data_IF_095326553918
#
_entry.id   IF_095326553918
#
_cell.length_a   1.000
_cell.length_b   1.000
_cell.length_c   1.000
_cell.angle_alpha   90.00
_cell.angle_beta   90.00
_cell.angle_gamma   90.00
#
_symmetry.space_group_name_H-M   'P 1'
#
loop_
_entity.id
_entity.type
_entity.pdbx_description
1 polymer ?
#
# COMPACT_ATOMS: atom_id res chain seq x y z
N UNK A 1 17.59 13.86 -25.84
CA UNK A 1 17.68 14.06 -24.19
C UNK A 1 19.07 14.59 -23.47
N UNK A 2 19.97 13.99 -24.05
CA UNK A 2 21.50 15.05 -23.51
C UNK A 2 21.64 16.54 -23.63
N UNK A 3 20.74 17.04 -24.68
CA UNK A 3 20.94 18.56 -24.46
C UNK A 3 20.06 18.96 -23.53
N UNK A 4 19.26 18.09 -23.19
CA UNK A 4 17.85 18.65 -22.11
C UNK A 4 18.55 17.93 -20.32
N UNK A 5 19.37 17.21 -20.80
CA UNK A 5 20.40 16.96 -19.62
C UNK A 5 21.05 18.34 -19.61
N UNK A 6 21.62 19.01 -20.22
CA UNK A 6 22.80 19.69 -20.30
C UNK A 6 22.39 21.00 -19.99
N UNK A 7 20.98 21.30 -20.20
CA UNK A 7 20.22 22.70 -19.38
C UNK A 7 19.78 22.23 -17.98
N UNK A 8 19.70 21.03 -17.78
CA UNK A 8 19.44 20.90 -16.15
C UNK A 8 20.48 21.18 -15.75
N UNK A 9 22.02 20.85 -15.82
CA UNK A 9 23.10 20.64 -15.23
C UNK A 9 23.58 22.36 -15.00
N UNK A 10 23.31 22.82 -16.33
CA UNK A 10 23.34 24.41 -16.31
C UNK A 10 22.60 25.42 -15.21
N UNK A 11 21.66 24.88 -14.84
CA UNK A 11 20.49 25.81 -14.57
C UNK A 11 20.50 25.48 -12.67
N UNK A 12 21.76 24.86 -12.33
CA UNK A 12 21.78 24.59 -10.82
C UNK A 12 20.34 24.13 -10.26
N UNK A 13 19.99 23.21 -10.54
CA UNK A 13 18.29 22.86 -10.29
C UNK A 13 19.17 22.12 -8.49
N UNK A 14 18.72 22.42 -7.66
CA UNK A 14 18.69 22.11 -6.27
C UNK A 14 17.74 20.76 -5.86
N UNK A 15 18.23 19.97 -4.98
CA UNK A 15 17.68 18.56 -4.77
C UNK A 15 15.85 19.07 -4.63
N UNK A 16 16.05 19.68 -3.83
CA UNK A 16 14.14 20.43 -3.55
C UNK A 16 13.48 20.44 -4.50
N UNK A 17 14.29 21.06 -6.04
CA UNK A 17 13.13 21.32 -7.49
C UNK A 17 13.48 19.87 -7.62
N UNK A 18 14.39 19.34 -7.96
CA UNK A 18 14.40 17.83 -8.29
C UNK A 18 13.43 16.97 -7.93
N UNK A 19 13.11 17.00 -6.44
CA UNK A 19 12.27 15.80 -5.74
C UNK A 19 10.80 15.44 -6.34
N UNK A 20 10.15 16.30 -6.72
CA UNK A 20 8.69 16.38 -6.88
C UNK A 20 8.99 15.89 -8.49
N UNK A 21 10.08 15.69 -9.36
CA UNK A 21 10.23 14.86 -10.37
C UNK A 21 11.15 13.92 -10.72
N UNK A 22 11.66 13.17 -9.62
CA UNK A 22 12.60 12.53 -9.22
C UNK A 22 11.96 10.81 -9.70
N UNK A 23 10.62 10.49 -9.76
CA UNK A 23 10.20 9.54 -10.29
C UNK A 23 10.05 9.48 -11.99
N UNK A 24 9.58 10.38 -12.21
CA UNK A 24 9.49 10.84 -13.83
C UNK A 24 10.38 10.85 -14.19
N UNK A 25 11.74 11.44 -13.71
CA UNK A 25 12.98 11.71 -14.45
C UNK A 25 13.49 9.82 -14.46
N UNK A 26 13.22 9.52 -13.72
CA UNK A 26 13.91 7.84 -13.82
C UNK A 26 13.35 6.58 -14.20
N UNK A 27 11.80 7.00 -14.43
CA UNK A 27 11.28 6.32 -15.32
C UNK A 27 11.49 6.32 -16.50
N UNK A 28 11.98 7.23 -16.86
CA UNK A 28 12.13 7.36 -18.42
C UNK A 28 13.99 7.55 -18.69
N UNK A 29 14.97 8.25 -17.53
CA UNK A 29 16.41 7.95 -17.88
C UNK A 29 17.31 6.86 -17.52
N UNK A 30 16.76 5.71 -16.83
CA UNK A 30 17.18 4.89 -16.07
C UNK A 30 17.17 3.90 -16.82
N UNK A 31 16.17 3.66 -18.15
CA UNK A 31 15.75 2.65 -19.00
C UNK A 31 16.81 2.60 -20.77
N UNK A 32 17.02 1.83 -21.39
CA UNK A 32 18.00 1.63 -22.50
C UNK A 32 16.57 2.99 -23.45
N UNK A 33 17.12 3.35 -24.20
CA UNK A 33 18.76 3.45 -24.92
C UNK A 33 19.34 4.70 -24.21
N UNK A 34 18.41 5.29 -23.39
CA UNK A 34 19.36 6.43 -22.45
C UNK A 34 20.36 6.13 -21.57
N UNK A 35 20.76 4.49 -21.01
CA UNK A 35 21.70 3.97 -19.92
C UNK A 35 22.92 3.90 -20.73
N UNK A 36 22.82 4.07 -22.44
CA UNK A 36 24.10 4.19 -23.01
C UNK A 36 24.94 5.32 -23.00
N UNK A 37 24.39 6.40 -23.06
CA UNK A 37 24.90 7.58 -22.54
C UNK A 37 25.62 7.83 -21.26
N UNK A 38 26.99 7.65 -21.74
CA UNK A 38 27.80 8.11 -20.49
C UNK A 38 27.05 9.14 -19.63
N UNK A 39 26.80 10.23 -20.66
CA UNK A 39 26.21 11.61 -19.73
C UNK A 39 24.90 11.70 -18.95
N UNK A 40 24.12 11.21 -20.03
CA UNK A 40 22.94 10.86 -19.01
C UNK A 40 23.31 9.89 -17.78
N UNK A 41 23.72 8.83 -17.70
CA UNK A 41 23.85 8.25 -17.28
C UNK A 41 24.72 8.47 -15.47
N UNK A 42 25.74 9.83 -15.77
CA UNK A 42 26.54 10.35 -14.74
C UNK A 42 25.07 11.28 -13.98
N UNK A 43 24.68 12.00 -14.81
CA UNK A 43 23.79 12.60 -14.26
C UNK A 43 22.57 12.50 -13.27
N UNK A 44 22.00 11.31 -14.10
CA UNK A 44 20.79 10.11 -13.40
C UNK A 44 20.95 9.73 -12.28
N UNK A 45 22.54 9.00 -11.90
CA UNK A 45 23.05 8.23 -10.84
C UNK A 45 22.35 8.81 -9.81
N UNK A 46 23.24 9.89 -9.10
CA UNK A 46 22.47 10.65 -7.90
C UNK A 46 21.25 11.02 -7.80
N UNK A 47 20.23 11.23 -8.58
CA UNK A 47 18.54 11.35 -8.98
C UNK A 47 17.86 10.12 -8.46
N UNK A 48 18.83 8.87 -9.48
CA UNK A 48 18.23 7.82 -8.48
C UNK A 48 18.37 6.96 -7.01
N UNK A 49 19.71 7.28 -6.59
CA UNK A 49 19.97 7.64 -5.18
C UNK A 49 19.06 8.47 -4.08
N UNK A 50 18.68 9.06 -4.59
CA UNK A 50 17.60 9.91 -3.66
C UNK A 50 16.51 9.56 -4.33
N UNK A 51 15.95 9.32 -5.19
CA UNK A 51 15.03 8.76 -5.05
C UNK A 51 14.68 7.21 -4.33
N UNK A 52 15.57 6.50 -4.82
CA UNK A 52 14.89 5.25 -3.38
C UNK A 52 15.54 5.46 -2.24
N UNK A 53 16.37 6.29 -1.70
CA UNK A 53 16.37 6.94 -0.32
C UNK A 53 15.39 7.17 -0.11
N UNK A 54 14.56 8.23 -0.68
CA UNK A 54 13.35 8.44 -0.40
C UNK A 54 12.06 7.64 -0.75
N UNK A 55 12.09 6.23 -1.00
CA UNK A 55 11.25 5.58 -1.63
C UNK A 55 11.38 4.53 -0.05
N UNK A 56 12.93 4.16 0.04
CA UNK A 56 13.19 3.95 1.64
C UNK A 56 12.21 4.04 2.82
N UNK A 57 12.25 5.49 3.03
CA UNK A 57 11.73 6.11 3.98
C UNK A 57 10.54 6.24 3.88
N UNK A 58 9.87 6.30 3.00
CA UNK A 58 8.61 6.42 2.57
C UNK A 58 7.90 5.03 2.92
N UNK A 59 8.13 3.80 1.94
CA UNK A 59 7.56 2.51 2.09
C UNK A 59 7.84 1.36 2.52
N UNK A 60 9.23 1.33 3.39
CA UNK A 60 9.80 0.78 4.00
C UNK A 60 8.93 0.12 5.43
N UNK A 61 7.87 1.26 5.75
CA UNK A 61 7.20 0.53 6.88
C UNK A 61 5.52 0.94 6.64
N UNK A 62 5.04 1.07 5.34
CA UNK A 62 4.07 1.47 4.96
C UNK A 62 4.01 0.44 3.37
N UNK A 63 2.47 0.35 3.58
CA UNK A 63 2.35 -0.13 1.82
C UNK A 63 2.27 0.47 0.70
N UNK A 64 3.20 0.29 -0.36
CA UNK A 64 2.81 0.87 -1.65
C UNK A 64 1.67 0.89 -2.06
N UNK A 65 1.22 1.82 -3.01
CA UNK A 65 -0.14 1.52 -3.27
C UNK A 65 0.31 0.59 -4.48
N UNK A 66 -0.99 -0.39 -4.91
CA UNK A 66 -1.08 -1.37 -5.79
C UNK A 66 -0.49 -1.00 -6.95
N UNK A 67 0.45 -1.54 -7.44
CA UNK A 67 1.23 -1.14 -8.82
C UNK A 67 0.50 -0.65 -10.22
N UNK A 68 0.22 0.24 -10.90
CA UNK A 68 -0.59 0.37 -11.92
C UNK A 68 0.30 -0.32 -13.57
N UNK A 69 0.16 -0.32 -14.28
CA UNK A 69 0.74 -0.28 -15.41
C UNK A 69 2.22 -0.06 -15.75
N UNK A 70 2.05 1.61 -15.11
CA UNK A 70 2.93 2.71 -15.63
C UNK A 70 4.03 1.88 -14.67
N UNK A 71 3.89 2.51 -13.50
CA UNK A 71 4.64 1.89 -12.24
C UNK A 71 4.75 0.27 -12.54
N UNK A 72 4.84 -0.27 -12.63
CA UNK A 72 5.21 -1.92 -13.37
C UNK A 72 6.17 -1.84 -13.85
N UNK A 73 5.73 -0.98 -15.04
CA UNK A 73 6.76 -1.23 -16.72
C UNK A 73 8.08 -0.46 -16.47
N UNK A 74 7.60 1.13 -15.56
CA UNK A 74 9.14 1.83 -15.17
C UNK A 74 9.52 2.19 -14.52
N UNK A 75 8.92 1.73 -12.99
CA UNK A 75 9.34 2.08 -11.78
C UNK A 75 10.00 0.86 -10.68
N UNK A 76 9.45 -0.14 -10.92
CA UNK A 76 9.94 -0.80 -10.47
C UNK A 76 11.26 -2.12 -10.84
N UNK A 77 11.53 -1.97 -12.30
CA UNK A 77 13.03 -2.24 -13.39
C UNK A 77 13.69 -0.92 -12.45
N UNK A 78 13.73 0.43 -12.28
CA UNK A 78 14.05 1.34 -11.25
C UNK A 78 14.70 0.96 -9.54
N UNK A 79 13.59 0.31 -9.16
CA UNK A 79 14.17 -0.37 -7.49
C UNK A 79 14.67 -1.21 -7.69
N UNK A 80 14.67 -2.30 -8.76
CA UNK A 80 15.04 -3.25 -8.70
C UNK A 80 16.98 -3.11 -8.98
N UNK A 81 17.29 -2.53 -9.54
CA UNK A 81 18.55 -1.92 -10.53
C UNK A 81 19.19 -0.96 -8.89
N UNK A 82 18.01 -0.76 -7.95
CA UNK A 82 18.73 0.21 -6.86
C UNK A 82 19.25 -0.74 -5.99
N UNK A 83 18.10 -1.56 -5.61
CA UNK A 83 18.96 -2.92 -4.76
C UNK A 83 19.95 -3.83 -5.43
N UNK A 84 20.12 -3.86 -6.60
CA UNK A 84 21.34 -4.62 -6.74
C UNK A 84 22.24 -3.72 -6.79
N UNK A 85 22.37 -2.94 -6.90
CA UNK A 85 23.45 -1.94 -6.57
C UNK A 85 23.66 -1.32 -5.33
N UNK A 86 23.13 -1.99 -4.31
CA UNK A 86 22.60 -1.64 -2.81
C UNK A 86 22.48 -2.89 -1.66
N UNK A 87 23.02 -4.23 -2.05
CA UNK A 87 22.44 -5.63 -1.57
C UNK A 87 22.41 -5.00 -0.12
N UNK A 88 22.70 -4.82 0.63
CA UNK A 88 22.89 -4.22 1.91
C UNK A 88 21.12 -3.77 2.26
N UNK A 89 20.66 -2.69 1.02
CA UNK A 89 19.33 -2.48 1.44
C UNK A 89 18.21 -3.76 1.50
N UNK A 90 18.84 -4.85 0.84
CA UNK A 90 17.96 -5.86 0.71
C UNK A 90 17.03 -6.17 2.47
N UNK A 91 18.29 -6.09 3.14
CA UNK A 91 18.11 -6.06 4.54
C UNK A 91 18.16 -5.25 5.48
N UNK A 92 18.36 -3.90 5.42
CA UNK A 92 17.58 -3.17 6.00
C UNK A 92 16.55 -2.41 5.70
N UNK A 93 16.16 -2.33 4.78
CA UNK A 93 14.74 -1.89 4.34
C UNK A 93 14.25 -3.46 3.64
N UNK A 94 13.58 -4.13 4.05
CA UNK A 94 13.58 -5.39 3.85
C UNK A 94 11.96 -5.58 3.73
N UNK A 95 11.43 -4.70 4.57
CA UNK A 95 9.46 -3.87 4.29
C UNK A 95 9.34 -3.21 2.65
N UNK A 96 10.26 -2.35 2.11
CA UNK A 96 10.15 -2.20 1.05
C UNK A 96 10.34 -3.18 0.12
N UNK A 97 12.15 -3.71 0.37
CA UNK A 97 12.20 -4.92 -0.62
C UNK A 97 11.03 -5.65 -1.19
N UNK A 98 10.75 -6.43 0.14
CA UNK A 98 9.75 -7.70 -0.42
C UNK A 98 8.62 -7.63 -1.21
N UNK A 99 7.91 -6.14 -0.61
CA UNK A 99 6.79 -5.24 -1.36
C UNK A 99 7.52 -4.99 -2.80
N UNK A 100 8.55 -4.13 -3.50
CA UNK A 100 8.63 -4.34 -4.42
C UNK A 100 9.01 -5.73 -5.62
N UNK A 101 9.78 -6.70 -5.02
CA UNK A 101 9.79 -8.08 -5.26
C UNK A 101 8.11 -9.05 -5.23
N UNK A 102 7.50 -8.61 -4.68
CA UNK A 102 6.22 -9.13 -4.58
C UNK A 102 5.30 -8.14 -5.67
N UNK A 103 5.13 -7.25 -5.98
CA UNK A 103 4.55 -6.39 -7.27
C UNK A 103 5.37 -6.97 -8.66
N UNK A 104 6.53 -7.08 -8.24
CA UNK A 104 7.67 -7.55 -9.53
C UNK A 104 6.66 -9.01 -10.55
N UNK A 105 6.64 -9.73 -9.12
CA UNK A 105 6.26 -11.24 -9.06
C UNK A 105 4.57 -11.11 -10.06
N UNK A 106 4.10 -10.62 -9.36
CA UNK A 106 2.42 -10.58 -9.23
C UNK A 106 2.29 -9.63 -10.46
N UNK A 107 2.56 -8.58 -10.80
CA UNK A 107 1.94 -7.31 -11.43
C UNK A 107 1.69 -7.83 -13.01
N UNK A 108 0.68 -7.90 -13.57
CA UNK A 108 0.22 -8.25 -14.99
C UNK A 108 1.08 -7.23 -16.04
N UNK A 109 1.61 -6.42 -15.72
CA UNK A 109 2.51 -5.73 -16.95
C UNK A 109 3.88 -5.60 -16.48
N UNK A 110 4.34 -6.66 -15.50
CA UNK A 110 5.83 -7.26 -15.22
C UNK A 110 6.39 -7.64 -16.60
N UNK A 111 7.83 -7.49 -17.24
CA UNK A 111 7.86 -7.72 -18.15
C UNK A 111 9.32 -9.57 -17.17
N UNK A 112 8.96 -10.38 -18.40
CA UNK A 112 10.00 -11.18 -18.28
C UNK A 112 11.28 -11.37 -17.18
N UNK A 113 11.74 -10.30 -17.78
CA UNK A 113 13.30 -9.61 -17.66
C UNK A 113 13.03 -8.57 -16.32
N UNK A 114 11.92 -8.54 -16.11
CA UNK A 114 11.78 -7.81 -14.32
C UNK A 114 11.35 -8.50 -13.58
N UNK A 115 10.76 -9.78 -13.46
CA UNK A 115 10.48 -10.86 -12.96
C UNK A 115 12.22 -12.27 -13.08
N UNK A 116 12.49 -12.14 -13.69
CA UNK A 116 13.85 -12.71 -13.46
C UNK A 116 15.05 -12.10 -12.55
N UNK A 117 14.76 -10.59 -12.25
CA UNK A 117 15.72 -10.11 -11.64
C UNK A 117 15.52 -9.78 -10.55
N UNK A 118 13.82 -10.10 -10.40
CA UNK A 118 13.29 -10.07 -8.81
C UNK A 118 13.64 -11.14 -7.91
N UNK A 119 13.20 -12.49 -8.92
CA UNK A 119 13.66 -13.90 -8.59
C UNK A 119 15.50 -13.97 -8.14
N UNK A 120 16.08 -13.37 -8.88
CA UNK A 120 17.77 -13.20 -8.40
C UNK A 120 17.91 -12.89 -7.35
N UNK A 121 17.28 -11.24 -7.41
CA UNK A 121 17.56 -10.33 -6.13
C UNK A 121 17.01 -11.46 -4.78
N UNK A 122 15.93 -11.93 -5.22
CA UNK A 122 15.39 -12.51 -3.72
C UNK A 122 16.43 -13.87 -3.41
N UNK A 123 16.78 -14.34 -4.21
CA UNK A 123 17.82 -15.33 -3.85
C UNK A 123 18.83 -15.25 -3.34
N UNK A 124 19.35 -13.68 -3.54
CA UNK A 124 20.40 -13.24 -2.73
C UNK A 124 20.22 -12.77 -1.62
N UNK A 125 18.83 -12.36 -1.60
CA UNK A 125 18.06 -12.08 -0.10
C UNK A 125 18.06 -13.54 0.95
N UNK A 126 17.87 -14.35 0.15
CA UNK A 126 17.52 -15.29 0.91
C UNK A 126 18.92 -16.50 1.38
N UNK A 127 19.85 -16.11 0.85
CA UNK A 127 21.05 -16.59 1.13
C UNK A 127 22.08 -15.57 2.14
N UNK A 128 21.32 -14.78 2.47
CA UNK A 128 21.81 -13.44 3.27
C UNK A 128 21.97 -14.07 4.86
N UNK A 129 23.25 -13.74 5.70
CA UNK A 129 23.30 -14.20 7.13
C UNK A 129 22.23 -14.25 7.98
N UNK A 130 21.40 -12.97 7.64
CA UNK A 130 20.61 -12.48 8.21
C UNK A 130 19.11 -13.32 8.12
N UNK A 131 18.98 -13.90 6.87
CA UNK A 131 18.16 -14.45 6.15
C UNK A 131 17.70 -16.24 6.55
N UNK A 132 19.08 -16.41 5.94
CA UNK A 132 18.89 -18.24 5.85
C UNK A 132 18.65 -18.67 7.06
N UNK A 133 19.08 -18.57 8.05
CA UNK A 133 18.34 -19.00 9.65
C UNK A 133 17.35 -19.54 9.51
N UNK A 134 16.09 -18.75 9.08
CA UNK A 134 15.12 -18.72 8.83
C UNK A 134 14.19 -19.70 8.08
N UNK A 135 14.85 -20.26 6.70
CA UNK A 135 14.39 -21.09 5.50
C UNK A 135 14.51 -22.41 6.00
N UNK A 136 15.05 -22.83 7.10
CA UNK A 136 15.21 -24.42 7.17
C UNK A 136 14.48 -25.16 7.83
N UNK A 137 12.96 -24.99 7.98
CA UNK A 137 11.56 -25.47 8.99
C UNK A 137 11.43 -26.14 7.95
N UNK A 138 11.49 -26.85 6.85
CA UNK A 138 11.00 -27.78 6.05
C UNK A 138 9.19 -27.35 5.63
N UNK A 139 8.89 -25.88 5.55
CA UNK A 139 8.29 -25.13 5.03
C UNK A 139 8.31 -24.02 3.69
N UNK A 140 8.96 -23.46 4.12
CA UNK A 140 9.60 -22.48 3.33
C UNK A 140 9.46 -22.88 1.39
N UNK A 141 8.45 -22.37 0.83
CA UNK A 141 8.51 -22.23 -0.58
C UNK A 141 8.37 -23.74 -1.20
N UNK A 142 9.58 -24.18 -2.50
CA UNK A 142 9.61 -25.43 -2.55
C UNK A 142 10.46 -26.72 -1.82
N UNK A 143 10.51 -26.73 -0.21
CA UNK A 143 11.19 -26.98 0.91
C UNK A 143 12.15 -27.70 0.59
N UNK A 144 13.13 -26.98 -0.26
CA UNK A 144 14.23 -26.80 -0.53
C UNK A 144 15.13 -25.58 -0.23
N UNK A 145 15.09 -25.00 0.25
CA UNK A 145 15.23 -23.66 0.78
C UNK A 145 14.93 -22.65 -0.43
N UNK A 146 14.28 -22.61 -1.81
CA UNK A 146 13.75 -21.30 -3.15
C UNK A 146 12.60 -21.43 -2.66
N UNK A 147 12.05 -20.41 -3.17
CA UNK A 147 10.87 -19.80 -3.57
C UNK A 147 10.01 -21.12 -4.59
N UNK A 148 8.82 -21.20 -4.68
CA UNK A 148 8.40 -21.72 -5.60
C UNK A 148 7.29 -20.80 -6.20
N UNK A 149 7.99 -20.13 -7.67
CA UNK A 149 7.11 -18.98 -8.30
C UNK A 149 6.18 -19.40 -9.38
N UNK A 150 5.69 -20.58 -9.15
CA UNK A 150 5.25 -21.52 -9.80
C UNK A 150 3.57 -21.08 -10.00
N UNK A 151 3.41 -21.29 -7.92
CA UNK A 151 2.03 -20.73 -7.14
C UNK A 151 2.39 -19.71 -6.16
N UNK A 152 1.09 -19.17 -6.19
CA UNK A 152 0.86 -18.02 -4.99
C UNK A 152 0.65 -18.70 -3.64
N UNK A 153 0.25 -19.79 -3.84
CA UNK A 153 -0.09 -20.38 -2.36
C UNK A 153 0.85 -20.74 -1.94
N UNK A 154 2.20 -21.50 -2.26
CA UNK A 154 3.63 -21.59 -1.48
C UNK A 154 3.99 -20.37 -0.81
N UNK A 155 4.11 -20.83 0.34
CA UNK A 155 4.95 -20.12 1.45
C UNK A 155 6.39 -19.49 0.91
N UNK A 156 6.44 -18.23 -0.35
CA UNK A 156 7.37 -17.98 -0.86
C UNK A 156 7.94 -16.60 0.05
N UNK A 157 7.18 -16.23 0.50
CA UNK A 157 8.11 -14.77 1.37
C UNK A 157 8.41 -14.93 2.60
N UNK A 158 9.87 -14.09 3.11
CA UNK A 158 10.15 -14.12 4.34
C UNK A 158 10.25 -12.77 4.45
N UNK A 159 10.21 -12.24 5.92
CA UNK A 159 10.35 -10.90 5.99
C UNK A 159 10.84 -10.90 7.72
N UNK A 160 11.49 -9.98 7.52
CA UNK A 160 12.17 -9.99 8.92
C UNK A 160 11.93 -8.58 9.82
N UNK A 161 11.74 -9.08 11.09
CA UNK A 161 11.61 -8.01 12.08
C UNK A 161 12.17 -6.79 12.33
N UNK A 162 11.59 -5.74 11.90
CA UNK A 162 12.16 -4.13 12.22
C UNK A 162 12.86 -4.27 13.76
N UNK A 163 12.24 -4.78 14.69
CA UNK A 163 13.25 -4.52 16.14
C UNK A 163 13.90 -6.16 16.80
N UNK A 164 13.98 -7.02 16.45
CA UNK A 164 14.26 -8.54 16.40
C UNK A 164 14.74 -9.31 15.42
N UNK A 165 16.09 -9.44 15.12
CA UNK A 165 16.73 -9.96 13.98
C UNK A 165 16.48 -11.25 13.92
N UNK A 166 16.24 -12.31 15.22
CA UNK A 166 16.28 -13.38 14.97
C UNK A 166 14.05 -13.70 14.61
N UNK A 167 13.57 -13.05 14.45
CA UNK A 167 12.08 -12.63 14.48
C UNK A 167 12.15 -12.58 13.05
N UNK A 168 11.03 -13.60 12.49
CA UNK A 168 10.81 -13.48 11.01
C UNK A 168 9.17 -13.78 10.68
N UNK A 169 8.48 -12.93 9.79
CA UNK A 169 7.43 -14.05 9.45
C UNK A 169 7.47 -14.38 7.81
N UNK A 170 6.82 -15.61 7.82
CA UNK A 170 6.46 -16.27 6.57
C UNK A 170 5.52 -16.47 6.21
N UNK A 171 5.38 -16.17 5.08
CA UNK A 171 3.60 -16.20 4.39
C UNK A 171 3.57 -16.37 2.74
N UNK A 172 2.60 -16.74 2.21
CA UNK A 172 1.79 -17.24 1.00
C UNK A 172 1.97 -15.10 0.05
N UNK A 173 2.75 -16.02 -1.06
CA UNK A 173 2.07 -14.23 -2.47
C UNK A 173 0.90 -13.80 -2.25
N UNK A 174 -0.07 -14.97 -2.00
CA UNK A 174 -1.25 -14.33 -1.87
C UNK A 174 -1.88 -13.85 -0.75
N UNK A 175 -1.49 -14.38 0.25
CA UNK A 175 -1.72 -13.77 2.13
C UNK A 175 -0.92 -12.43 1.77
N UNK A 176 0.65 -12.27 1.21
CA UNK A 176 1.20 -10.89 1.47
C UNK A 176 0.47 -9.79 0.58
N UNK A 177 0.05 -10.36 -0.98
CA UNK A 177 -1.13 -9.52 -1.42
C UNK A 177 -2.17 -8.85 -0.54
N UNK A 178 -2.96 -9.54 -0.13
CA UNK A 178 -4.10 -9.14 0.80
C UNK A 178 -3.97 -8.38 2.11
N UNK A 179 -2.41 -8.80 3.05
CA UNK A 179 -2.08 -7.97 3.65
C UNK A 179 -1.53 -6.45 3.91
N UNK A 180 -1.04 -6.39 1.99
CA UNK A 180 -0.36 -5.14 1.98
C UNK A 180 -1.28 -3.96 1.74
N UNK A 181 -2.99 -4.69 0.69
CA UNK A 181 -3.58 -4.18 0.15
C UNK A 181 -5.14 -4.98 0.62
N UNK A 182 -5.07 -4.59 2.23
CA UNK A 182 -6.64 -5.21 2.40
C UNK A 182 -7.80 -5.07 1.80
N UNK A 183 -8.73 -6.00 1.64
CA UNK A 183 -10.22 -5.96 1.41
C UNK A 183 -10.88 -6.20 3.06
N UNK A 184 -11.99 -5.73 2.74
CA UNK A 184 -12.29 -5.51 4.28
C UNK A 184 -12.89 -7.11 5.14
N UNK A 185 -12.56 -8.43 4.54
CA UNK A 185 -12.89 -9.81 5.08
C UNK A 185 -11.19 -10.48 5.02
N UNK A 186 -10.60 -9.26 4.65
CA UNK A 186 -8.70 -9.57 5.05
C UNK A 186 -8.50 -10.76 6.49
N UNK A 187 -8.03 -11.46 6.24
CA UNK A 187 -7.67 -12.32 7.70
C UNK A 187 -5.81 -11.96 8.16
N UNK A 188 -5.88 -11.27 9.50
CA UNK A 188 -4.53 -11.23 9.83
C UNK A 188 -3.88 -12.42 10.56
N UNK A 189 -3.93 -13.62 10.25
CA UNK A 189 -3.16 -14.77 10.99
C UNK A 189 -2.92 -15.82 9.96
N UNK A 190 -3.30 -15.64 8.47
CA UNK A 190 -2.51 -16.19 7.92
C UNK A 190 -1.02 -16.60 7.51
N UNK A 191 -0.17 -16.22 8.65
CA UNK A 191 1.14 -16.65 8.50
C UNK A 191 1.88 -17.55 9.71
N UNK A 192 2.97 -17.71 9.02
CA UNK A 192 3.92 -18.60 10.75
C UNK A 192 5.13 -17.31 11.13
N UNK A 193 4.76 -17.34 11.93
CA UNK A 193 5.80 -16.61 13.08
C UNK A 193 7.24 -17.48 13.30
N UNK A 194 7.97 -17.27 12.95
CA UNK A 194 9.80 -17.96 12.83
C UNK A 194 10.03 -16.98 14.01
N UNK A 195 10.46 -18.07 15.30
CA UNK A 195 12.02 -17.10 15.88
C UNK A 195 12.84 -17.80 16.45
N UNK A 196 14.03 -17.76 15.66
CA UNK A 196 15.69 -18.63 15.88
C UNK A 196 15.31 -19.70 14.40
N UNK A 197 14.37 -19.20 13.84
CA UNK A 197 14.38 -20.42 12.51
C UNK A 197 12.75 -21.43 12.90
N UNK A 198 12.73 -21.26 14.20
CA UNK A 198 11.53 -22.05 14.46
C UNK A 198 10.10 -21.28 14.58
N UNK A 199 9.21 -22.21 14.41
CA UNK A 199 7.93 -22.06 14.59
C UNK A 199 6.80 -21.78 15.59
N UNK A 200 6.19 -20.58 15.95
CA UNK A 200 5.63 -20.51 17.40
C UNK A 200 4.32 -20.08 16.87
N UNK A 201 3.47 -20.58 18.15
CA UNK A 201 2.34 -20.38 17.67
C UNK A 201 1.66 -18.75 18.12
N UNK A 202 0.92 -17.93 17.30
CA UNK A 202 0.11 -16.85 17.01
C UNK A 202 -1.21 -16.68 17.69
N UNK A 203 -1.54 -18.08 18.44
CA UNK A 203 -3.09 -18.24 19.13
C UNK A 203 -3.38 -17.17 20.04
N UNK A 204 -2.44 -16.90 21.02
CA UNK A 204 -2.69 -15.70 21.91
C UNK A 204 -1.70 -14.28 21.57
N UNK A 205 -0.73 -14.22 20.11
CA UNK A 205 -0.38 -12.92 19.75
C UNK A 205 -1.31 -12.14 19.08
N UNK A 206 -1.95 -10.94 19.64
CA UNK A 206 -2.67 -9.72 19.08
C UNK A 206 -1.65 -9.56 17.98
N UNK A 207 -2.49 -9.95 16.73
CA UNK A 207 -1.80 -9.53 15.33
C UNK A 207 -1.35 -7.66 15.15
N UNK A 208 -1.94 -6.82 15.74
CA UNK A 208 -1.47 -5.61 15.80
C UNK A 208 -0.85 -5.52 16.46
N UNK A 209 -0.08 -5.67 17.97
CA UNK A 209 0.89 -5.22 18.87
C UNK A 209 2.04 -6.07 18.30
N UNK A 210 2.13 -7.33 17.04
CA UNK A 210 3.07 -8.04 16.78
C UNK A 210 3.13 -6.78 15.01
N UNK A 211 2.45 -6.63 14.48
CA UNK A 211 2.80 -5.14 13.60
C UNK A 211 3.43 -3.97 13.74
N UNK A 212 2.86 -3.58 15.27
CA UNK A 212 3.41 -2.61 15.63
C UNK A 212 5.17 -2.20 15.73
N UNK A 213 5.52 -3.35 16.65
CA UNK A 213 7.09 -3.84 16.83
C UNK A 213 7.32 -4.43 15.63
N UNK A 214 6.96 -5.41 15.55
CA UNK A 214 8.34 -6.61 14.54
C UNK A 214 7.58 -6.23 13.06
N UNK A 215 6.32 -5.53 12.37
CA UNK A 215 5.85 -5.81 10.89
C UNK A 215 5.43 -4.03 11.04
N UNK A 216 5.71 -3.09 10.66
CA UNK A 216 4.98 -1.55 10.85
C UNK A 216 4.43 -1.84 9.23
N UNK A 217 4.90 -2.33 8.20
CA UNK A 217 4.17 -2.09 6.82
C UNK A 217 2.68 -2.73 7.11
N UNK A 218 2.47 -3.93 8.03
CA UNK A 218 1.32 -4.35 8.23
C UNK A 218 0.10 -3.22 8.86
N UNK A 219 1.02 -2.73 10.15
CA UNK A 219 0.30 -1.80 10.77
C UNK A 219 -0.60 -0.82 10.27
N UNK A 220 -0.14 -0.26 9.33
CA UNK A 220 -0.52 0.95 8.24
C UNK A 220 -2.09 0.21 7.83
N UNK A 221 -1.81 -0.62 6.91
CA UNK A 221 -2.74 -1.41 6.30
C UNK A 221 -4.10 -1.95 7.35
N UNK A 222 -3.56 -2.81 8.56
CA UNK A 222 -4.49 -3.03 9.27
C UNK A 222 -5.25 -1.74 10.30
N UNK A 223 -5.01 -0.77 9.92
CA UNK A 223 -5.80 0.26 10.64
C UNK A 223 -6.10 1.07 9.80
N UNK A 224 -5.66 0.77 8.32
CA UNK A 224 -6.38 1.19 7.12
C UNK A 224 -7.87 1.04 6.89
N UNK A 225 -7.70 -0.57 6.69
CA UNK A 225 -8.99 -1.64 7.20
C UNK A 225 -9.82 -1.61 7.83
N UNK A 226 -9.58 -1.42 8.89
CA UNK A 226 -10.57 -0.43 10.51
C UNK A 226 -11.09 0.32 10.31
N UNK A 227 -10.47 1.46 9.64
CA UNK A 227 -11.28 2.99 9.38
C UNK A 227 -11.75 2.56 7.80
N UNK A 228 -11.84 1.75 7.31
CA UNK A 228 -12.42 1.44 6.12
C UNK A 228 -13.55 0.89 6.22
N UNK A 229 -13.81 -0.53 6.97
CA UNK A 229 -14.61 -0.92 7.98
C UNK A 229 -15.85 -0.32 8.09
N UNK A 230 -15.47 1.04 9.29
CA UNK A 230 -16.28 1.72 10.09
C UNK A 230 -16.98 2.56 8.90
N UNK A 231 -16.13 3.28 7.96
CA UNK A 231 -16.78 4.25 6.96
C UNK A 231 -17.90 3.28 6.18
N UNK A 232 -17.16 2.06 5.76
CA UNK A 232 -18.13 1.08 4.90
C UNK A 232 -19.47 0.69 6.13
N UNK A 233 -19.74 0.71 6.87
CA UNK A 233 -20.82 0.17 7.65
C UNK A 233 -21.54 1.48 8.09
N UNK A 234 -20.94 2.83 8.44
CA UNK A 234 -21.68 4.16 7.86
C UNK A 234 -22.36 3.95 6.79
N UNK A 235 -21.66 4.03 5.49
CA UNK A 235 -22.15 3.62 4.47
C UNK A 235 -23.38 3.10 4.30
N UNK A 236 -23.41 1.45 4.55
CA UNK A 236 -24.25 0.64 4.55
C UNK A 236 -25.45 1.40 5.41
N UNK A 237 -25.38 2.22 6.82
CA UNK A 237 -26.54 2.85 7.61
C UNK A 237 -27.46 3.82 6.94
N UNK A 238 -26.65 4.65 6.02
CA UNK A 238 -26.96 5.59 4.78
C UNK A 238 -27.75 5.50 4.01
N UNK A 239 -26.70 4.59 3.12
CA UNK A 239 -27.10 3.51 1.83
C UNK A 239 -27.35 2.04 2.18
N UNK A 240 -28.61 1.94 2.15
CA UNK A 240 -28.82 -0.08 2.39
C UNK A 240 -28.63 -0.66 1.30
N UNK A 241 -27.99 -1.47 1.46
CA UNK A 241 -27.49 -2.30 0.39
C UNK A 241 -28.39 -2.99 -0.43
N UNK A 242 -30.20 -2.99 0.06
CA UNK A 242 -31.43 -3.67 -0.32
C UNK A 242 -31.80 -2.94 -1.04
N UNK A 243 -32.11 -1.18 -0.72
CA UNK A 243 -32.98 -0.35 -1.44
C UNK A 243 -31.65 0.33 -1.85
N UNK A 244 -30.79 0.44 -1.77
CA UNK A 244 -29.77 1.68 -2.75
C UNK A 244 -28.37 0.98 -3.29
N UNK A 245 -28.52 -0.70 -3.28
CA UNK A 245 -27.43 -1.48 -3.71
C UNK A 245 -26.22 -0.63 -4.68
N UNK A 246 -26.32 -0.29 -5.91
CA UNK A 246 -25.94 -0.04 -6.73
C UNK A 246 -25.22 1.77 -6.12
N UNK A 247 -25.54 2.75 -5.66
CA UNK A 247 -25.19 3.60 -4.96
C UNK A 247 -24.09 3.64 -3.87
N UNK A 248 -24.40 2.81 -3.03
CA UNK A 248 -23.76 1.87 -1.96
C UNK A 248 -22.43 1.42 -2.53
N UNK A 249 -22.63 0.46 -3.45
CA UNK A 249 -21.15 0.69 -4.21
C UNK A 249 -20.02 1.34 -4.57
N UNK A 250 -21.14 2.31 -5.65
CA UNK A 250 -20.58 3.67 -6.08
C UNK A 250 -19.71 4.29 -5.28
N UNK A 251 -20.57 4.42 -3.70
CA UNK A 251 -19.79 5.28 -2.55
C UNK A 251 -18.54 4.21 -2.09
N UNK A 252 -18.69 2.98 -2.15
CA UNK A 252 -17.46 2.32 -1.18
C UNK A 252 -16.50 2.22 -2.36
N UNK A 253 -16.21 2.32 -3.52
CA UNK A 253 -15.38 2.16 -4.33
C UNK A 253 -14.61 3.38 -4.63
N UNK A 254 -15.70 4.62 -4.66
CA UNK A 254 -14.94 5.78 -4.61
C UNK A 254 -14.17 5.78 -3.37
N UNK A 255 -14.45 5.16 -2.10
CA UNK A 255 -13.28 5.14 -1.76
C UNK A 255 -11.43 5.01 -1.03
N UNK A 256 -11.47 3.86 -2.49
CA UNK A 256 -10.68 3.56 -2.79
C UNK A 256 -9.72 3.92 -3.68
N UNK A 257 -10.07 5.11 -4.04
CA UNK A 257 -9.61 6.10 -5.45
C UNK A 257 -9.43 7.22 -5.16
N UNK A 258 -8.62 8.28 -6.07
CA UNK A 258 -8.56 9.32 -5.50
C UNK A 258 -8.92 10.30 -6.35
N UNK A 259 -9.17 9.80 -7.37
CA UNK A 259 -10.26 10.11 -8.70
C UNK A 259 -11.72 8.81 -9.03
N UNK A 260 -12.37 9.79 -9.20
CA UNK A 260 -13.61 8.61 -10.05
C UNK A 260 -14.14 8.99 -11.37
N UNK A 261 -14.17 8.12 -11.98
CA UNK A 261 -14.74 8.64 -13.23
C UNK A 261 -16.75 8.60 -13.49
N UNK A 262 -17.28 8.37 -12.34
CA UNK A 262 -18.44 8.12 -12.14
C UNK A 262 -19.15 9.74 -11.16
N UNK A 263 -20.25 10.43 -12.06
CA UNK A 263 -20.68 11.83 -11.20
C UNK A 263 -22.06 11.98 -11.33
N UNK A 264 -22.16 11.77 -10.05
CA UNK A 264 -23.76 12.22 -9.64
C UNK A 264 -24.26 13.37 -9.51
N UNK A 265 -24.03 13.85 -10.51
CA UNK A 265 -24.41 15.60 -11.01
C UNK A 265 -26.03 15.76 -12.08
N UNK A 266 -26.45 14.45 -12.20
CA UNK A 266 -27.60 14.59 -13.63
C UNK A 266 -29.10 14.68 -12.55
N UNK A 267 -29.96 15.53 -12.95
CA UNK A 267 -31.57 15.37 -12.19
C UNK A 267 -31.95 13.93 -11.96
N UNK A 268 -31.66 12.97 -12.52
CA UNK A 268 -31.81 11.93 -11.55
C UNK A 268 -31.28 11.25 -10.18
N UNK A 269 -29.87 11.45 -10.60
CA UNK A 269 -28.99 11.59 -9.19
C UNK A 269 -28.99 12.11 -8.25
N UNK A 270 -29.27 13.66 -8.17
CA UNK A 270 -29.39 14.56 -7.81
C UNK A 270 -31.14 14.58 -6.92
N UNK A 271 -31.80 13.98 -7.57
CA UNK A 271 -33.08 13.75 -7.10
C UNK A 271 -32.79 12.75 -5.79
N UNK A 272 -32.54 11.46 -6.59
CA UNK A 272 -32.03 10.25 -5.89
C UNK A 272 -31.67 10.40 -4.15
N UNK A 273 -30.25 11.76 -4.12
CA UNK A 273 -29.62 12.01 -3.48
C UNK A 273 -30.64 12.61 -2.17
N UNK A 274 -30.87 13.56 -2.64
CA UNK A 274 -31.84 14.24 -1.98
C UNK A 274 -33.02 13.08 -0.74
N UNK A 275 -33.64 12.25 -1.98
CA UNK A 275 -34.19 11.45 -1.03
C UNK A 275 -33.72 11.04 -0.36
N UNK A 276 -32.60 10.65 -0.36
CA UNK A 276 -31.86 9.71 1.01
C UNK A 276 -31.41 10.60 2.25
N UNK A 277 -30.88 11.39 1.84
CA UNK A 277 -30.35 12.70 2.90
C UNK A 277 -31.09 13.47 3.43
N UNK A 278 -32.00 14.10 3.05
CA UNK A 278 -33.15 14.66 3.30
C UNK A 278 -34.01 14.22 4.83
N UNK A 279 -33.92 13.04 4.95
CA UNK A 279 -34.58 12.54 6.24
C UNK A 279 -33.34 12.58 7.26
N UNK A 280 -32.21 12.62 7.08
CA UNK A 280 -30.98 12.85 8.04
C UNK A 280 -30.98 14.04 8.51
N UNK A 281 -31.16 14.85 7.60
CA UNK A 281 -31.39 16.39 8.34
C UNK A 281 -32.44 16.97 8.45
N UNK A 282 -33.36 16.65 9.11
CA UNK A 282 -34.06 17.54 9.62
C UNK A 282 -34.24 18.86 10.01
N UNK A 283 -34.62 20.22 9.41
CA UNK A 283 -34.23 21.32 9.55
C UNK A 283 -32.61 21.82 9.36
N UNK A 284 -32.15 20.76 8.09
CA UNK A 284 -30.67 20.83 8.04
C UNK A 284 -29.81 20.63 9.48
N UNK A 285 -30.33 19.91 10.25
CA UNK A 285 -29.75 19.33 11.75
C UNK A 285 -29.50 17.91 11.56
N UNK A 286 -28.18 17.34 11.94
CA UNK A 286 -28.42 15.87 11.96
C UNK A 286 -29.36 15.40 13.03
N UNK A 287 -30.22 14.40 12.76
CA UNK A 287 -31.54 13.84 13.30
C UNK A 287 -30.91 12.92 14.18
N UNK A 288 -31.37 13.03 15.96
CA UNK A 288 -30.60 12.56 16.86
C UNK A 288 -30.44 10.87 16.34
N UNK A 289 -31.92 10.51 15.95
CA UNK A 289 -31.41 8.97 15.55
C UNK A 289 -30.55 8.43 15.15
N UNK A 290 -30.25 8.78 13.51
CA UNK A 290 -29.07 9.07 12.80
C UNK A 290 -28.02 9.44 13.96
N UNK A 291 -27.64 10.35 14.49
CA UNK A 291 -26.17 10.72 15.15
C UNK A 291 -26.02 9.42 16.04
N UNK A 292 -27.13 8.80 16.63
CA UNK A 292 -26.65 7.32 17.61
C UNK A 292 -26.12 6.32 16.80
N UNK A 293 -27.00 6.38 15.71
CA UNK A 293 -26.23 5.05 14.89
C UNK A 293 -24.66 5.56 14.15
N UNK A 294 -24.01 6.72 13.86
CA UNK A 294 -22.99 7.34 13.91
C UNK A 294 -22.19 6.78 15.26
N UNK A 295 -22.39 6.97 16.39
CA UNK A 295 -21.76 6.85 17.54
C UNK A 295 -21.34 5.39 17.46
N UNK A 296 -22.81 4.61 17.24
CA UNK A 296 -22.82 2.87 17.55
C UNK A 296 -21.57 2.42 16.50
N UNK A 297 -21.29 2.78 15.25
CA UNK A 297 -21.18 2.57 14.50
C UNK A 297 -18.74 2.77 14.29
N UNK A 298 -19.27 3.63 14.85
CA UNK A 298 -17.50 4.05 15.89
C UNK A 298 -17.64 3.71 17.40
N UNK A 299 -17.34 2.79 17.57
CA UNK A 299 -17.84 2.59 18.99
C UNK A 299 -17.47 3.63 20.01
N UNK A 300 -18.57 5.03 19.48
CA UNK A 300 -18.39 6.41 20.44
C UNK A 300 -19.39 6.39 21.60
N UNK A 301 -20.00 5.67 21.98
CA UNK A 301 -21.57 5.87 22.21
C UNK A 301 -21.24 6.08 23.68
N UNK A 302 -19.88 5.45 23.97
CA UNK A 302 -19.66 6.31 25.90
C UNK A 302 -18.57 7.36 26.09
N UNK A 303 -17.94 7.57 24.85
CA UNK A 303 -16.56 8.35 24.88
C UNK A 303 -16.67 9.67 24.84
N UNK A 304 -15.83 10.32 26.17
CA UNK A 304 -16.21 11.52 26.46
C UNK A 304 -16.34 12.56 25.41
N UNK A 305 -17.33 13.84 25.44
CA UNK A 305 -17.54 14.47 24.64
C UNK A 305 -16.73 15.21 23.89
N UNK A 306 -15.53 15.14 24.06
CA UNK A 306 -13.83 15.90 23.44
C UNK A 306 -14.07 15.01 22.39
N UNK A 307 -14.02 13.44 22.26
CA UNK A 307 -13.73 12.49 21.42
C UNK A 307 -14.67 12.15 20.45
N UNK A 308 -15.64 12.01 21.03
CA UNK A 308 -17.43 12.04 20.67
C UNK A 308 -17.58 13.27 19.58
N UNK A 309 -17.52 14.50 19.68
CA UNK A 309 -17.68 15.70 19.26
C UNK A 309 -16.47 15.95 17.93
N UNK A 310 -15.52 15.64 18.27
CA UNK A 310 -13.84 15.89 17.12
C UNK A 310 -14.16 14.67 16.18
N UNK A 311 -14.22 13.38 16.24
CA UNK A 311 -13.91 12.18 14.89
C UNK A 311 -15.47 12.18 14.45
N UNK A 312 -16.33 11.70 14.80
CA UNK A 312 -17.60 11.44 14.07
C UNK A 312 -18.09 12.74 12.87
N UNK A 313 -18.01 14.13 14.04
CA UNK A 313 -18.70 15.44 13.17
C UNK A 313 -17.77 15.28 12.00
N UNK A 314 -16.06 15.54 12.09
CA UNK A 314 -15.13 15.61 10.84
C UNK A 314 -15.22 14.60 9.64
N UNK A 315 -15.81 13.39 10.40
CA UNK A 315 -15.84 11.91 9.06
C UNK A 315 -17.18 12.22 8.72
N UNK A 316 -18.37 13.00 9.07
CA UNK A 316 -19.43 13.06 8.16
C UNK A 316 -19.54 14.19 7.58
N UNK A 317 -18.58 15.39 7.94
CA UNK A 317 -18.18 16.36 7.54
C UNK A 317 -17.26 16.21 5.92
N UNK A 318 -16.36 15.21 6.21
CA UNK A 318 -15.54 14.88 5.18
C UNK A 318 -16.20 13.91 4.26
N UNK A 319 -17.22 13.22 4.62
CA UNK A 319 -18.07 12.67 3.63
C UNK A 319 -18.54 13.82 2.66
N UNK A 320 -19.65 14.48 3.34
CA UNK A 320 -20.44 15.46 2.51
C UNK A 320 -19.04 16.33 2.26
N UNK A 321 -17.51 16.65 2.30
CA UNK A 321 -16.62 17.48 1.82
C UNK A 321 -15.92 16.67 0.59
N UNK A 322 -15.79 15.65 0.65
CA UNK A 322 -14.42 14.54 -0.22
C UNK A 322 -15.75 14.28 -0.88
N UNK A 323 -17.22 14.49 -1.06
CA UNK A 323 -18.00 14.03 -2.07
C UNK A 323 -18.14 15.32 -2.71
N UNK A 324 -18.53 16.79 -2.18
CA UNK A 324 -18.62 17.64 -2.89
C UNK A 324 -17.33 18.59 -3.57
N UNK A 325 -16.44 17.96 -2.96
CA UNK A 325 -15.01 18.48 -3.92
C UNK A 325 -14.29 17.33 -4.99
N UNK A 326 -15.18 16.23 -4.70
CA UNK A 326 -14.61 14.99 -6.04
C UNK A 326 -15.56 14.79 -7.28
N UNK A 327 -16.67 15.28 -6.80
CA UNK A 327 -17.74 15.30 -7.71
C UNK A 327 -18.42 16.40 -8.41
N UNK A 328 -18.10 17.59 -7.61
CA UNK A 328 -18.49 18.86 -8.40
C UNK A 328 -16.99 19.85 -8.92
N UNK A 329 -16.00 19.13 -8.94
CA UNK A 329 -14.51 20.01 -9.55
C UNK A 329 -14.73 19.38 -11.23
N UNK A 330 -15.02 20.63 -11.93
CA UNK A 330 -14.57 21.34 -12.98
C UNK A 330 -13.14 21.26 -13.87
#
# INVERSE_FOLDING_TARGET
MEDLVKSFRSGRLTEARIRPVESSLVSVLAHPPYTQSALISEWIRPVQERFFAHQCQTYNDVPLPAPDTYYQQRILPVLLDSFDRNSAAMTTHSGLFNQVILHCMTGVDCTDGTRQKAAALYEQYLAHPAVSPHIHNGLFGNYDGSPDWTTRAADNFLLLSSQDSDTAMMLSTDTLLTMLNPTPDTAWDNFYLLRAGENVSTAQISPVELFRHDFPVFLAAFNQQAVQRRFGELIDIILSTEEHGELNQQFIAATNQKHSTVKLIDDASVSRLNTIFDPLFPEGKLSPAHYQHILSAYHLTDAPPTEAGGNPVLSQYRIRTLFLQRHFRH
#
